data_IF_183923876586
#
_entry.id   IF_183923876586
#
_cell.length_a   1.000
_cell.length_b   1.000
_cell.length_c   1.000
_cell.angle_alpha   90.00
_cell.angle_beta   90.00
_cell.angle_gamma   90.00
#
_symmetry.space_group_name_H-M   'P 1'
#
loop_
_entity.id
_entity.type
_entity.pdbx_description
1 polymer ?
#
# COMPACT_ATOMS: atom_id res chain seq x y z
N UNK A 1 13.08 -3.56 -9.96
CA UNK A 1 12.51 -2.22 -9.54
C UNK A 1 12.11 -2.07 -8.46
N UNK A 2 11.68 -3.11 -7.13
CA UNK A 2 11.24 -3.24 -5.64
C UNK A 2 12.39 -2.76 -5.25
N UNK A 3 14.36 -3.60 -5.55
CA UNK A 3 15.11 -3.24 -4.71
C UNK A 3 15.62 -1.48 -4.51
N UNK A 4 15.31 -0.98 -6.04
CA UNK A 4 15.96 0.65 -5.94
C UNK A 4 14.83 1.18 -4.92
N UNK A 5 13.08 0.98 -5.09
CA UNK A 5 12.79 1.96 -4.36
C UNK A 5 12.50 1.38 -3.03
N UNK A 6 13.53 0.12 -2.38
CA UNK A 6 13.51 0.01 -0.73
C UNK A 6 14.39 0.30 -0.48
N UNK A 7 15.57 0.59 -1.42
CA UNK A 7 16.84 1.23 -1.35
C UNK A 7 17.26 2.20 -1.43
N UNK A 8 16.30 2.91 -2.57
CA UNK A 8 16.59 4.63 -2.80
C UNK A 8 15.77 5.89 -2.12
N UNK A 9 14.73 4.94 -1.69
CA UNK A 9 13.94 6.11 -0.81
C UNK A 9 13.35 5.49 0.58
N UNK A 10 13.36 3.87 0.69
CA UNK A 10 12.91 3.07 1.95
C UNK A 10 14.16 3.55 3.13
N UNK A 11 14.90 2.84 2.76
CA UNK A 11 16.19 3.11 3.95
C UNK A 11 16.71 4.23 4.14
N UNK A 12 16.86 5.37 3.16
CA UNK A 12 17.36 6.40 3.82
C UNK A 12 16.21 7.28 4.70
N UNK A 13 14.85 7.43 4.68
CA UNK A 13 13.71 7.60 5.45
C UNK A 13 13.52 7.26 6.74
N UNK A 14 14.06 5.59 6.78
CA UNK A 14 13.91 4.97 8.13
C UNK A 14 15.00 5.41 8.96
N UNK A 15 16.29 5.20 8.23
CA UNK A 15 17.61 5.84 8.94
C UNK A 15 17.34 7.41 9.51
N UNK A 16 17.10 8.82 8.66
CA UNK A 16 16.48 9.92 8.48
C UNK A 16 15.91 9.94 10.00
N UNK A 17 14.60 9.33 10.00
CA UNK A 17 13.66 9.27 11.17
C UNK A 17 14.33 8.55 12.67
N UNK A 18 15.22 7.78 12.66
CA UNK A 18 15.34 6.70 13.66
C UNK A 18 16.79 8.12 14.07
N UNK A 19 17.65 8.25 13.95
CA UNK A 19 18.93 9.41 13.92
C UNK A 19 18.39 10.55 14.45
N UNK A 20 17.52 11.16 14.05
CA UNK A 20 16.38 12.32 14.46
C UNK A 20 15.93 12.19 15.52
N UNK A 21 14.93 11.02 15.90
CA UNK A 21 14.37 10.63 17.33
C UNK A 21 15.36 10.57 18.10
N UNK A 22 16.63 9.53 18.00
CA UNK A 22 17.91 8.88 18.83
C UNK A 22 18.91 9.90 19.21
N UNK A 23 18.98 10.96 18.42
CA UNK A 23 20.17 11.67 18.86
C UNK A 23 19.57 13.09 18.83
N UNK A 24 18.59 13.37 17.94
CA UNK A 24 17.92 14.87 18.45
C UNK A 24 17.01 15.16 19.21
N UNK A 25 16.24 13.68 19.92
CA UNK A 25 15.34 13.66 20.41
C UNK A 25 13.95 14.54 20.02
N UNK A 26 13.65 15.09 19.10
CA UNK A 26 12.84 15.31 17.84
C UNK A 26 12.60 14.95 16.78
N UNK A 27 10.90 14.84 17.11
CA UNK A 27 10.36 13.77 15.93
C UNK A 27 10.29 14.44 14.70
N UNK A 28 11.22 14.09 13.59
CA UNK A 28 10.97 14.22 12.32
C UNK A 28 9.45 14.99 12.00
N UNK A 29 9.39 16.16 11.79
CA UNK A 29 8.14 17.07 11.93
C UNK A 29 7.90 17.45 10.12
N UNK A 30 7.39 16.98 9.50
CA UNK A 30 7.28 17.53 7.99
C UNK A 30 5.86 18.37 7.94
N UNK A 31 6.10 19.57 7.69
CA UNK A 31 5.16 20.46 7.85
C UNK A 31 4.05 19.91 6.80
N UNK A 32 4.10 18.98 5.52
CA UNK A 32 3.03 18.99 4.22
C UNK A 32 3.03 17.11 4.61
N UNK A 33 3.07 16.16 5.66
CA UNK A 33 2.52 15.28 5.70
C UNK A 33 1.68 14.55 5.48
N UNK A 34 0.16 15.67 5.34
CA UNK A 34 -1.50 15.10 5.29
C UNK A 34 -1.91 14.43 4.45
N UNK A 35 -1.55 14.41 3.02
CA UNK A 35 -1.57 13.87 1.95
C UNK A 35 -0.89 12.36 1.86
N UNK A 36 0.59 12.83 2.58
CA UNK A 36 0.64 11.75 2.48
C UNK A 36 0.11 10.06 3.82
N UNK A 37 0.38 10.64 4.50
CA UNK A 37 -0.36 9.66 5.72
C UNK A 37 -1.67 9.07 5.18
N UNK A 38 -2.18 10.06 4.74
CA UNK A 38 -3.60 9.43 3.80
C UNK A 38 -3.22 8.40 2.97
N UNK A 39 -2.49 8.82 2.17
CA UNK A 39 -2.45 7.78 1.04
C UNK A 39 -1.80 6.64 1.20
N UNK A 40 -0.57 6.70 2.40
CA UNK A 40 -0.01 5.40 3.00
C UNK A 40 -1.12 4.72 3.50
N UNK A 41 -2.47 5.20 4.28
CA UNK A 41 -3.53 4.25 4.89
C UNK A 41 -4.14 3.62 3.89
N UNK A 42 -4.90 4.22 3.37
CA UNK A 42 -5.40 3.40 1.87
C UNK A 42 -5.06 2.71 1.24
N UNK A 43 -3.22 2.62 1.39
CA UNK A 43 -2.78 1.50 0.65
C UNK A 43 -2.54 0.54 1.22
N UNK A 44 -2.58 0.42 2.87
CA UNK A 44 -2.23 -0.51 3.40
C UNK A 44 -3.50 -1.10 3.61
N UNK A 45 -4.52 -0.49 3.74
CA UNK A 45 -5.98 -0.95 3.98
C UNK A 45 -6.29 -1.98 2.54
N UNK A 46 -6.10 -1.22 1.35
CA UNK A 46 -6.19 -2.17 0.00
C UNK A 46 -4.83 -3.27 0.33
N UNK A 47 -3.70 -3.02 0.55
CA UNK A 47 -2.82 -4.12 0.15
C UNK A 47 -3.36 -5.34 1.65
N UNK A 48 -4.17 -5.03 2.74
CA UNK A 48 -4.30 -5.96 3.59
C UNK A 48 -5.58 -6.51 2.55
N UNK A 49 -6.62 -6.02 2.04
CA UNK A 49 -7.30 -6.87 1.66
C UNK A 49 -7.13 -8.17 0.35
N UNK A 50 -6.19 -7.33 -0.32
CA UNK A 50 -5.85 -7.65 -1.44
C UNK A 50 -4.92 -9.22 -0.61
N UNK A 51 -4.30 -8.96 0.19
CA UNK A 51 -3.36 -10.41 0.97
C UNK A 51 -4.13 -11.34 1.35
N UNK A 52 -5.37 -10.80 1.91
CA UNK A 52 -6.09 -11.57 2.45
C UNK A 52 -7.17 -12.36 1.68
N UNK A 53 -7.44 -11.85 0.33
CA UNK A 53 -8.18 -12.21 -0.54
C UNK A 53 -7.38 -13.71 -1.06
N UNK A 54 -6.24 -13.27 -1.75
CA UNK A 54 -4.85 -14.39 -1.81
C UNK A 54 -5.13 -15.35 -1.25
N UNK A 55 -5.01 -14.88 0.26
CA UNK A 55 -4.87 -16.13 1.40
C UNK A 55 -5.85 -17.21 1.47
N UNK A 56 -7.16 -16.03 1.48
CA UNK A 56 -8.57 -17.45 1.05
C UNK A 56 -8.45 -18.15 -0.31
N UNK A 57 -8.16 -17.28 -1.04
CA UNK A 57 -8.02 -18.10 -2.47
C UNK A 57 -7.56 -19.58 -2.34
N UNK A 58 -6.20 -19.19 -1.52
CA UNK A 58 -4.78 -20.18 -1.35
C UNK A 58 -5.85 -21.28 -0.60
N UNK A 59 -6.42 -21.36 0.88
CA UNK A 59 -7.17 -21.98 1.68
C UNK A 59 -8.61 -23.26 0.50
N UNK A 60 -8.67 -22.15 0.02
CA UNK A 60 -10.17 -22.56 -0.79
C UNK A 60 -9.35 -23.72 -1.85
N UNK A 61 -8.42 -23.29 -2.33
CA UNK A 61 -8.33 -23.85 -3.65
C UNK A 61 -6.94 -24.60 -4.13
N UNK A 62 -5.95 -24.65 -2.81
CA UNK A 62 -4.91 -24.91 -2.57
C UNK A 62 -3.85 -25.20 -3.85
N UNK A 63 -3.88 -24.29 -4.97
CA UNK A 63 -3.40 -24.25 -5.99
C UNK A 63 -3.14 -22.88 -6.20
N UNK A 64 -1.76 -22.44 -6.38
CA UNK A 64 -0.75 -21.61 -6.31
C UNK A 64 -1.06 -20.34 -7.18
N UNK A 65 -1.50 -21.03 -8.48
CA UNK A 65 -1.61 -20.07 -9.98
C UNK A 65 -2.86 -20.87 -10.89
N UNK A 66 -3.23 -22.02 -10.60
CA UNK A 66 -3.81 -22.75 -11.12
C UNK A 66 -5.72 -23.11 -11.13
N UNK A 67 -6.41 -22.12 -10.22
CA UNK A 67 -7.70 -22.42 -9.89
C UNK A 67 -8.73 -21.94 -10.86
N UNK A 68 -9.69 -22.66 -10.93
CA UNK A 68 -11.09 -22.52 -11.81
C UNK A 68 -11.18 -21.35 -12.59
N UNK A 69 -10.64 -20.70 -13.58
CA UNK A 69 -10.64 -19.78 -14.78
C UNK A 69 -11.83 -18.79 -14.77
N UNK A 70 -13.05 -19.06 -13.73
CA UNK A 70 -14.22 -18.05 -13.32
C UNK A 70 -13.50 -17.27 -12.46
N UNK A 71 -13.11 -18.02 -11.28
CA UNK A 71 -12.69 -17.30 -9.94
C UNK A 71 -11.64 -16.78 -10.58
N UNK A 72 -10.50 -16.68 -10.89
CA UNK A 72 -9.60 -15.87 -11.61
C UNK A 72 -9.45 -15.09 -12.14
N UNK A 73 -10.33 -14.85 -12.84
CA UNK A 73 -11.26 -13.39 -13.45
C UNK A 73 -11.67 -12.41 -12.24
N UNK A 74 -12.24 -13.29 -11.83
CA UNK A 74 -13.09 -12.36 -10.19
C UNK A 74 -12.37 -11.73 -9.65
N UNK A 75 -11.27 -12.32 -8.93
CA UNK A 75 -10.18 -11.89 -8.43
C UNK A 75 -9.38 -10.91 -9.04
N UNK A 76 -9.07 -10.95 -10.06
CA UNK A 76 -8.28 -10.15 -11.24
C UNK A 76 -8.98 -8.90 -11.49
N UNK A 77 -10.38 -9.03 -11.74
CA UNK A 77 -11.29 -7.85 -11.71
C UNK A 77 -11.24 -7.41 -10.28
N UNK A 78 -11.78 -8.25 -9.27
CA UNK A 78 -11.32 -7.11 -7.87
C UNK A 78 -9.71 -6.45 -7.45
N UNK A 79 -8.81 -7.25 -8.24
CA UNK A 79 -7.72 -6.40 -7.92
C UNK A 79 -7.77 -5.16 -8.33
N UNK A 80 -8.15 -5.14 -9.95
CA UNK A 80 -8.31 -3.73 -10.73
C UNK A 80 -9.14 -2.52 -9.86
N UNK A 81 -10.39 -2.87 -9.28
CA UNK A 81 -11.42 -2.05 -8.22
C UNK A 81 -10.27 -1.99 -7.40
N UNK A 82 -9.58 -2.68 -6.60
CA UNK A 82 -9.13 -2.32 -5.92
C UNK A 82 -8.16 -0.64 -5.79
N UNK A 83 -7.57 -1.40 -7.02
CA UNK A 83 -6.12 -0.26 -8.11
C UNK A 83 -6.98 1.01 -7.94
N UNK A 84 -8.58 1.00 -8.57
CA UNK A 84 -9.02 2.13 -9.15
C UNK A 84 -9.54 3.03 -7.96
N UNK A 85 -10.23 2.39 -6.56
CA UNK A 85 -10.20 2.97 -5.43
C UNK A 85 -9.43 3.76 -4.20
N UNK A 86 -8.24 2.80 -4.84
CA UNK A 86 -6.79 3.95 -4.24
C UNK A 86 -6.79 5.18 -4.94
N UNK A 87 -6.36 4.99 -6.46
CA UNK A 87 -6.72 5.81 -7.46
C UNK A 87 -7.46 7.31 -6.90
N UNK A 88 -8.68 6.99 -7.04
CA UNK A 88 -9.73 7.51 -6.93
C UNK A 88 -9.25 8.48 -5.19
N UNK A 89 -9.27 7.67 -4.22
CA UNK A 89 -9.68 8.32 -3.25
C UNK A 89 -8.16 9.12 -2.88
N UNK A 90 -7.21 8.80 -3.55
CA UNK A 90 -5.66 9.72 -4.10
C UNK A 90 -5.77 10.88 -4.62
N UNK A 91 -6.46 10.65 -5.42
CA UNK A 91 -6.92 12.04 -6.18
C UNK A 91 -7.83 12.91 -5.77
N UNK A 92 -9.26 12.51 -5.19
CA UNK A 92 -10.24 13.38 -4.34
C UNK A 92 -9.27 13.75 -3.06
N UNK A 93 -8.35 13.32 -2.55
CA UNK A 93 -7.83 13.91 -1.56
C UNK A 93 -6.76 14.85 -2.07
N UNK A 94 -5.75 14.90 -2.96
CA UNK A 94 -5.20 15.89 -4.05
C UNK A 94 -6.24 17.38 -4.19
N UNK A 95 -7.44 17.11 -4.49
CA UNK A 95 -8.04 17.48 -5.12
C UNK A 95 -8.89 18.89 -4.21
N UNK A 96 -9.22 17.92 -2.80
CA UNK A 96 -8.96 18.76 -1.74
C UNK A 96 -10.55 18.88 -1.21
N UNK A 97 -10.91 17.61 -1.89
CA UNK A 97 -12.44 17.73 -1.61
C UNK A 97 -12.87 16.60 -0.51
N UNK A 98 -11.96 16.12 -0.01
CA UNK A 98 -11.52 15.06 0.75
C UNK A 98 -9.97 15.43 1.61
#
# INVERSE_FOLDING_TARGET
NAVNIYIGIGIPWLISSTYNSVVRKEPLYINNSEGLSFSLLVFFVTSICCISVLVLRRLTLGGELGGPKPLAWATSFFFLLLWFIFLLLSSLKVSGII
#
